data_IF_170631898687
#
_entry.id   IF_170631898687
#
_cell.length_a   1.000
_cell.length_b   1.000
_cell.length_c   1.000
_cell.angle_alpha   90.00
_cell.angle_beta   90.00
_cell.angle_gamma   90.00
#
_symmetry.space_group_name_H-M   'P 1'
#
loop_
_entity.id
_entity.type
_entity.pdbx_description
1 polymer ?
#
# COMPACT_ATOMS: atom_id res chain seq x y z
N UNK A 1 -1.23 -129.23 26.91
CA UNK A 1 0.20 -128.60 27.02
C UNK A 1 0.99 -128.20 26.32
N UNK A 2 1.20 -127.34 25.74
CA UNK A 2 1.87 -126.66 24.50
C UNK A 2 1.42 -125.19 25.02
N UNK A 3 2.41 -124.18 25.00
CA UNK A 3 2.76 -122.74 25.97
C UNK A 3 2.06 -121.55 24.66
N UNK A 4 2.07 -120.35 26.02
CA UNK A 4 1.71 -119.18 25.15
C UNK A 4 2.96 -118.16 24.35
N UNK A 5 2.11 -117.78 23.65
CA UNK A 5 2.37 -115.93 23.67
C UNK A 5 2.08 -114.80 23.07
N UNK A 6 1.63 -113.98 24.03
CA UNK A 6 1.11 -112.64 23.66
C UNK A 6 2.27 -111.55 23.07
N UNK A 7 2.26 -110.77 21.50
CA UNK A 7 3.50 -110.17 21.71
C UNK A 7 2.53 -108.71 20.71
N UNK A 8 2.88 -107.17 21.09
CA UNK A 8 2.25 -106.60 20.53
C UNK A 8 3.93 -105.62 19.73
N UNK A 9 3.52 -105.00 19.07
CA UNK A 9 4.57 -104.12 18.47
C UNK A 9 4.45 -103.20 17.36
N UNK A 10 4.73 -101.99 18.10
CA UNK A 10 4.32 -100.80 16.92
C UNK A 10 5.57 -99.98 16.80
N UNK A 11 5.98 -99.05 15.89
CA UNK A 11 6.92 -97.83 15.55
C UNK A 11 7.73 -98.64 14.51
N UNK A 12 7.74 -97.96 13.83
CA UNK A 12 7.89 -96.28 12.51
C UNK A 12 8.86 -95.94 11.64
N UNK A 13 8.42 -95.45 9.98
CA UNK A 13 9.54 -94.84 9.07
C UNK A 13 10.19 -93.93 9.26
N UNK A 14 10.91 -93.13 8.41
CA UNK A 14 12.36 -92.41 8.43
C UNK A 14 12.30 -92.42 6.95
N UNK A 15 12.84 -90.57 6.69
CA UNK A 15 13.30 -90.38 5.13
C UNK A 15 14.81 -89.21 5.23
N UNK A 16 15.60 -89.09 4.52
CA UNK A 16 16.48 -87.83 4.43
C UNK A 16 16.81 -87.03 3.28
N UNK A 17 17.11 -85.72 2.89
CA UNK A 17 18.10 -85.18 2.02
C UNK A 17 19.00 -84.09 1.65
N UNK A 18 19.12 -83.43 0.86
CA UNK A 18 21.01 -83.25 0.44
C UNK A 18 20.53 -81.81 0.02
N UNK A 19 21.02 -80.75 -0.02
CA UNK A 19 21.39 -79.63 -0.30
C UNK A 19 22.58 -78.47 -1.00
N UNK A 20 21.84 -77.64 -1.90
CA UNK A 20 23.18 -76.53 -2.76
C UNK A 20 23.18 -75.22 -2.22
N UNK A 21 23.92 -74.34 -2.67
CA UNK A 21 24.71 -72.73 -1.67
C UNK A 21 24.83 -71.71 -2.57
N UNK A 22 24.55 -70.67 -2.21
CA UNK A 22 24.87 -69.28 -2.68
C UNK A 22 26.03 -68.61 -1.67
N UNK A 23 26.77 -68.08 -2.54
CA UNK A 23 27.73 -66.97 -1.48
C UNK A 23 27.59 -65.75 -1.00
N UNK A 24 27.46 -65.58 0.57
CA UNK A 24 27.32 -64.40 1.56
C UNK A 24 29.03 -64.48 1.68
N UNK A 25 29.17 -62.95 1.93
CA UNK A 25 30.21 -62.74 2.61
C UNK A 25 31.52 -62.99 2.03
N UNK A 26 31.89 -62.66 0.90
CA UNK A 26 33.44 -63.10 -0.02
C UNK A 26 33.61 -61.06 -0.51
N UNK A 27 34.59 -60.82 -0.09
CA UNK A 27 35.62 -59.95 -0.55
C UNK A 27 35.57 -59.48 -1.93
N UNK A 28 35.40 -60.82 -2.63
CA UNK A 28 35.64 -60.87 -4.24
C UNK A 28 34.40 -61.16 -5.26
N UNK A 29 33.06 -60.88 -5.04
CA UNK A 29 31.80 -60.88 -6.09
C UNK A 29 32.10 -60.08 -7.04
N UNK A 30 31.81 -60.41 -8.28
CA UNK A 30 31.82 -59.15 -9.51
C UNK A 30 30.44 -58.03 -8.59
N UNK A 31 29.61 -59.06 -7.75
CA UNK A 31 28.12 -57.93 -7.31
C UNK A 31 27.64 -58.55 -6.17
N UNK A 32 27.33 -57.91 -5.04
CA UNK A 32 26.85 -58.41 -3.71
C UNK A 32 25.73 -59.42 -3.89
N UNK A 33 24.87 -58.39 -4.63
CA UNK A 33 23.26 -59.47 -5.17
C UNK A 33 23.14 -58.68 -6.61
N UNK A 34 23.38 -59.72 -7.81
CA UNK A 34 22.55 -58.87 -8.67
C UNK A 34 22.05 -59.60 -9.38
N UNK A 35 20.40 -59.04 -9.57
CA UNK A 35 19.20 -59.67 -10.03
C UNK A 35 18.98 -59.03 -11.39
N UNK A 36 19.79 -60.15 -12.50
CA UNK A 36 19.43 -59.22 -13.55
C UNK A 36 18.51 -60.04 -14.55
N UNK A 37 18.01 -59.13 -15.71
CA UNK A 37 17.03 -59.58 -16.29
C UNK A 37 16.45 -60.76 -16.95
N UNK A 38 15.93 -61.89 -16.97
CA UNK A 38 16.17 -62.73 -18.29
C UNK A 38 16.78 -62.47 -20.14
N UNK A 39 15.87 -60.86 -20.19
CA UNK A 39 16.19 -60.40 -21.52
C UNK A 39 15.74 -58.87 -21.08
N UNK A 40 17.20 -57.84 -20.92
CA UNK A 40 16.77 -56.30 -20.40
C UNK A 40 16.19 -55.53 -21.64
N UNK A 41 15.87 -55.95 -22.61
CA UNK A 41 14.81 -55.51 -24.02
C UNK A 41 13.81 -55.71 -24.23
N UNK A 42 13.38 -56.87 -23.04
CA UNK A 42 11.80 -57.79 -23.35
C UNK A 42 11.91 -58.47 -21.86
N UNK A 43 11.67 -57.89 -20.78
CA UNK A 43 11.55 -58.74 -19.43
C UNK A 43 10.69 -59.85 -19.31
N UNK A 44 11.10 -60.95 -18.93
CA UNK A 44 10.03 -61.72 -18.91
C UNK A 44 9.23 -61.29 -17.26
N UNK A 45 7.87 -61.37 -17.40
CA UNK A 45 6.58 -61.61 -16.09
C UNK A 45 7.01 -61.82 -14.89
N UNK A 46 8.70 -62.79 -14.75
CA UNK A 46 8.63 -63.51 -13.85
C UNK A 46 10.34 -62.56 -13.16
N UNK A 47 10.85 -61.66 -14.16
CA UNK A 47 12.60 -60.59 -13.74
C UNK A 47 12.01 -59.64 -12.85
N UNK A 48 12.21 -59.68 -11.51
CA UNK A 48 12.18 -58.97 -10.85
C UNK A 48 12.86 -59.50 -9.03
N UNK A 49 12.92 -58.76 -7.82
CA UNK A 49 13.29 -59.32 -6.79
C UNK A 49 11.72 -59.05 -5.96
N UNK A 50 11.77 -60.30 -5.73
CA UNK A 50 10.34 -60.38 -4.57
C UNK A 50 11.08 -60.53 -3.58
N UNK A 51 10.94 -59.46 -2.90
CA UNK A 51 11.32 -59.40 -1.21
C UNK A 51 10.27 -60.01 -0.15
N UNK A 52 10.60 -60.15 1.20
CA UNK A 52 9.76 -60.96 2.17
C UNK A 52 8.43 -59.98 2.35
N UNK A 53 7.29 -61.03 1.58
CA UNK A 53 5.93 -60.28 2.01
C UNK A 53 5.25 -60.43 3.29
N UNK A 54 4.75 -59.90 3.99
CA UNK A 54 4.00 -59.72 5.05
C UNK A 54 2.54 -59.74 5.00
N UNK A 55 1.87 -59.88 5.69
CA UNK A 55 0.44 -59.48 5.73
C UNK A 55 0.55 -58.64 7.31
N UNK A 56 1.41 -59.10 8.42
CA UNK A 56 1.06 -58.60 9.79
C UNK A 56 2.61 -57.58 10.05
N UNK A 57 2.42 -57.33 10.88
CA UNK A 57 4.02 -56.32 11.32
C UNK A 57 4.45 -57.62 12.21
N UNK A 58 5.90 -58.04 12.78
CA UNK A 58 6.22 -59.30 13.85
C UNK A 58 5.68 -58.72 14.92
N UNK A 59 5.70 -59.90 15.85
CA UNK A 59 5.08 -59.36 17.41
C UNK A 59 6.00 -59.15 18.00
N UNK A 60 7.17 -59.18 18.02
CA UNK A 60 8.47 -58.76 18.54
C UNK A 60 9.39 -57.82 17.24
N UNK A 61 9.45 -56.32 18.00
CA UNK A 61 9.72 -55.31 16.80
C UNK A 61 11.12 -55.72 16.73
N UNK A 62 11.82 -55.56 15.47
CA UNK A 62 13.65 -56.20 15.05
C UNK A 62 14.22 -54.99 15.88
N UNK A 63 15.53 -55.19 16.11
CA UNK A 63 16.25 -54.77 17.09
C UNK A 63 17.40 -53.53 15.93
N UNK A 64 18.17 -52.72 16.51
CA UNK A 64 18.82 -51.86 15.65
C UNK A 64 19.93 -52.56 14.71
N UNK A 65 20.26 -53.73 14.63
CA UNK A 65 20.91 -54.40 13.67
C UNK A 65 20.41 -54.64 12.82
N UNK A 66 19.02 -54.53 12.48
CA UNK A 66 18.39 -54.98 11.25
C UNK A 66 17.17 -53.60 10.70
N UNK A 67 18.19 -52.45 11.28
CA UNK A 67 17.77 -51.16 11.05
C UNK A 67 17.49 -50.84 9.53
N UNK A 68 16.83 -50.41 9.07
CA UNK A 68 16.22 -50.79 7.37
C UNK A 68 16.03 -51.84 7.11
N UNK A 69 15.74 -52.57 7.85
CA UNK A 69 15.02 -54.15 7.05
C UNK A 69 13.58 -53.80 6.27
N UNK A 70 14.00 -54.14 5.05
CA UNK A 70 12.50 -53.95 3.97
C UNK A 70 11.49 -55.22 3.51
N UNK A 71 10.06 -55.17 3.67
CA UNK A 71 9.22 -56.13 3.66
C UNK A 71 8.49 -55.26 2.70
N UNK A 72 7.76 -56.07 2.16
CA UNK A 72 6.66 -55.63 1.01
C UNK A 72 4.55 -56.34 1.93
N UNK A 73 3.95 -55.10 2.69
CA UNK A 73 3.10 -55.48 2.93
C UNK A 73 2.07 -56.01 1.53
N UNK A 74 1.21 -57.13 1.91
CA UNK A 74 0.68 -57.47 0.54
C UNK A 74 -0.67 -56.92 0.39
N UNK A 75 -1.04 -56.21 1.80
CA UNK A 75 -2.14 -55.55 2.23
C UNK A 75 -3.68 -56.21 2.38
N UNK A 76 -3.23 -58.01 2.75
CA UNK A 76 -3.72 -58.82 2.62
C UNK A 76 -4.27 -59.40 4.50
N UNK A 77 -3.83 -58.76 5.50
CA UNK A 77 -4.03 -58.66 6.88
C UNK A 77 -4.17 -57.26 7.09
N UNK A 78 -4.24 -56.79 8.21
CA UNK A 78 -4.22 -55.28 8.79
C UNK A 78 -3.44 -53.90 8.23
N UNK A 79 -2.19 -54.60 7.80
CA UNK A 79 -1.23 -53.64 7.04
C UNK A 79 -1.28 -53.61 6.05
N UNK A 80 -1.54 -51.92 5.77
CA UNK A 80 -1.78 -51.27 4.12
C UNK A 80 -0.37 -51.46 2.99
N UNK A 81 -1.56 -52.18 2.16
CA UNK A 81 -0.48 -52.61 1.19
C UNK A 81 0.70 -51.78 0.81
N UNK A 82 1.93 -52.22 0.51
CA UNK A 82 3.47 -51.16 0.05
C UNK A 82 3.93 -51.52 0.94
N UNK A 83 5.63 -50.89 -0.13
CA UNK A 83 6.66 -51.61 0.61
C UNK A 83 7.13 -50.56 2.29
N UNK A 84 7.46 -51.48 2.98
CA UNK A 84 8.11 -50.65 4.69
C UNK A 84 9.56 -51.23 4.51
N UNK A 85 10.20 -50.00 5.73
CA UNK A 85 11.27 -50.69 5.89
C UNK A 85 11.09 -50.14 7.85
N UNK A 86 12.04 -51.04 8.44
CA UNK A 86 11.79 -51.20 9.92
C UNK A 86 12.92 -49.58 10.46
N UNK A 87 12.58 -48.61 10.84
CA UNK A 87 13.17 -47.56 11.40
C UNK A 87 13.44 -47.55 13.04
N UNK A 88 15.00 -48.38 13.36
CA UNK A 88 14.91 -48.59 14.73
C UNK A 88 15.03 -47.50 15.69
N UNK A 89 15.04 -46.27 15.20
CA UNK A 89 15.25 -44.93 15.54
C UNK A 89 13.82 -44.45 16.37
N UNK A 90 12.53 -45.11 15.27
CA UNK A 90 11.20 -44.59 15.98
C UNK A 90 10.59 -46.25 16.32
N UNK A 91 11.16 -47.17 16.37
CA UNK A 91 11.12 -48.19 16.70
C UNK A 91 9.45 -48.57 15.87
N UNK A 92 9.78 -48.76 14.52
CA UNK A 92 8.12 -48.59 14.07
C UNK A 92 8.69 -49.03 12.30
N UNK A 93 7.76 -49.33 11.19
CA UNK A 93 7.74 -49.54 10.28
C UNK A 93 6.81 -48.80 9.58
N UNK A 94 8.08 -48.01 8.44
CA UNK A 94 7.57 -46.99 7.83
C UNK A 94 7.45 -47.00 5.85
N UNK A 95 6.01 -46.57 5.91
CA UNK A 95 5.80 -46.72 4.16
C UNK A 95 6.52 -45.77 3.26
N UNK A 96 6.61 -46.49 2.23
CA UNK A 96 7.32 -45.86 1.12
C UNK A 96 6.82 -44.89 0.17
N UNK A 97 5.17 -44.87 0.04
CA UNK A 97 5.05 -44.07 -1.44
C UNK A 97 4.46 -42.71 -0.20
N UNK A 98 5.22 -41.67 -0.82
CA UNK A 98 4.47 -40.16 -0.65
C UNK A 98 3.46 -39.66 -1.40
N UNK A 99 2.66 -38.93 -0.47
CA UNK A 99 1.40 -38.65 -1.17
C UNK A 99 1.72 -37.20 -2.13
N UNK A 100 1.62 -37.33 -3.53
CA UNK A 100 1.36 -36.25 -3.94
C UNK A 100 0.42 -34.82 -3.87
N UNK A 101 1.13 -33.93 -3.85
CA UNK A 101 0.39 -32.73 -3.53
C UNK A 101 -0.51 -32.06 -4.93
N UNK A 102 -1.73 -31.68 -4.58
CA UNK A 102 -2.95 -31.63 -5.74
C UNK A 102 -3.98 -30.61 -5.25
N UNK A 103 -4.16 -30.29 -3.66
CA UNK A 103 -4.92 -28.82 -3.60
C UNK A 103 -4.47 -28.56 -1.94
N UNK A 104 -4.58 -27.13 -1.81
CA UNK A 104 -4.49 -26.99 -0.35
C UNK A 104 -5.48 -26.97 0.08
N UNK A 105 -5.68 -27.98 0.83
CA UNK A 105 -7.12 -28.32 1.80
C UNK A 105 -6.91 -28.39 3.61
N UNK A 106 -6.23 -27.45 3.84
CA UNK A 106 -7.18 -27.14 5.52
C UNK A 106 -6.83 -25.43 5.78
N UNK A 107 -5.40 -24.84 5.42
CA UNK A 107 -5.35 -23.70 6.28
C UNK A 107 -5.40 -23.70 7.39
N UNK A 108 -5.44 -25.05 8.08
CA UNK A 108 -6.13 -24.96 9.41
C UNK A 108 -4.22 -24.82 10.54
N UNK A 109 -3.35 -24.39 9.83
CA UNK A 109 -1.96 -24.04 10.16
C UNK A 109 -1.42 -22.37 9.57
N UNK A 110 -2.59 -21.79 9.08
CA UNK A 110 -2.53 -20.48 8.43
C UNK A 110 -3.61 -19.61 9.17
N UNK A 111 -4.55 -20.28 10.28
CA UNK A 111 -4.97 -19.11 11.45
C UNK A 111 -3.80 -18.45 12.55
N UNK A 112 -4.26 -17.86 13.03
CA UNK A 112 -3.25 -17.29 14.41
C UNK A 112 -4.25 -17.22 15.72
N UNK A 113 -5.32 -17.48 15.61
CA UNK A 113 -5.75 -17.72 16.84
C UNK A 113 -6.02 -19.41 17.51
N UNK A 114 -4.81 -19.62 18.02
CA UNK A 114 -4.59 -20.75 19.06
C UNK A 114 -4.77 -21.47 20.41
N UNK A 115 -5.52 -20.09 20.88
CA UNK A 115 -5.89 -20.13 22.18
C UNK A 115 -7.41 -20.40 22.47
N UNK A 116 -8.14 -20.38 21.57
CA UNK A 116 -9.31 -21.25 22.09
C UNK A 116 -10.66 -20.63 22.23
N UNK A 117 -10.31 -18.85 22.21
CA UNK A 117 -11.39 -18.25 22.55
C UNK A 117 -12.11 -17.35 21.80
N UNK A 118 -11.78 -17.66 20.12
CA UNK A 118 -12.62 -16.97 19.21
C UNK A 118 -13.27 -15.46 18.91
N UNK A 119 -11.99 -14.90 19.43
CA UNK A 119 -12.03 -13.34 19.71
C UNK A 119 -11.25 -12.74 18.17
N UNK A 120 -10.67 -13.68 18.16
CA UNK A 120 -10.08 -13.17 16.78
C UNK A 120 -9.09 -13.88 15.89
N UNK A 121 -9.33 -14.25 14.82
CA UNK A 121 -8.40 -14.75 13.58
C UNK A 121 -7.95 -14.33 12.34
N UNK A 122 -6.57 -14.31 12.17
CA UNK A 122 -6.37 -14.53 10.77
C UNK A 122 -6.19 -15.20 9.59
N UNK A 123 -6.08 -14.51 8.46
CA UNK A 123 -6.20 -15.68 7.21
C UNK A 123 -4.66 -15.25 6.32
N UNK A 124 -3.81 -16.70 6.16
CA UNK A 124 -2.62 -16.31 5.28
C UNK A 124 -2.69 -16.72 4.39
N UNK A 125 -2.47 -15.81 2.89
CA UNK A 125 -2.55 -16.44 1.39
C UNK A 125 -0.99 -15.87 1.26
N UNK A 126 -0.55 -16.66 0.48
CA UNK A 126 1.02 -16.54 0.45
C UNK A 126 1.69 -17.04 1.74
N UNK A 127 3.12 -17.22 1.11
CA UNK A 127 4.07 -17.67 2.62
C UNK A 127 4.13 -16.31 3.52
N UNK A 128 3.83 -17.03 4.97
CA UNK A 128 3.73 -15.58 5.83
C UNK A 128 3.14 -14.55 6.15
N UNK A 129 2.05 -14.73 5.25
CA UNK A 129 0.63 -13.80 5.93
C UNK A 129 0.64 -13.79 7.25
N UNK A 130 0.66 -12.99 7.83
CA UNK A 130 0.24 -12.38 9.10
C UNK A 130 0.76 -13.18 10.52
N UNK A 131 2.03 -13.49 10.35
CA UNK A 131 2.48 -13.92 11.32
C UNK A 131 3.22 -12.94 12.44
N UNK A 132 2.55 -11.67 12.26
CA UNK A 132 2.00 -10.64 13.04
C UNK A 132 0.89 -10.58 13.85
N UNK A 133 -0.06 -11.08 13.78
CA UNK A 133 -0.94 -11.46 14.67
C UNK A 133 -0.34 -11.90 15.96
N UNK A 134 -0.60 -11.28 16.98
CA UNK A 134 -0.23 -11.48 18.35
C UNK A 134 -1.05 -12.31 19.44
N UNK A 135 -1.43 -13.13 18.72
CA UNK A 135 -3.08 -13.65 19.65
C UNK A 135 -3.82 -12.69 20.21
N UNK A 136 -4.11 -11.94 20.16
CA UNK A 136 -4.93 -10.95 21.14
C UNK A 136 -5.65 -10.11 20.16
N UNK A 137 -6.91 -9.24 20.06
CA UNK A 137 -7.61 -8.93 19.41
C UNK A 137 -7.64 -7.63 18.14
N UNK A 138 -6.09 -8.35 17.90
CA UNK A 138 -5.78 -7.62 16.09
C UNK A 138 -6.33 -8.35 15.31
N UNK A 139 -6.99 -7.65 15.00
CA UNK A 139 -7.59 -8.02 13.41
C UNK A 139 -6.72 -7.47 12.52
N UNK A 140 -5.75 -8.44 12.02
CA UNK A 140 -4.91 -8.29 10.80
C UNK A 140 -5.38 -9.44 9.71
N UNK A 141 -5.07 -9.48 8.23
CA UNK A 141 -5.17 -10.69 7.43
C UNK A 141 -3.72 -10.12 6.45
N UNK A 142 -3.73 -10.83 5.85
CA UNK A 142 -2.35 -11.01 4.70
C UNK A 142 -2.55 -11.62 3.43
N UNK A 143 -2.10 -11.00 2.11
CA UNK A 143 -1.60 -11.12 0.71
C UNK A 143 -3.06 -11.94 0.35
N UNK A 144 -3.60 -11.76 -0.75
CA UNK A 144 -4.93 -12.39 -1.32
C UNK A 144 -5.64 -13.20 0.20
N UNK A 145 -6.22 -13.99 -0.28
CA UNK A 145 -7.65 -13.36 -0.12
C UNK A 145 -8.49 -13.69 1.27
N UNK A 146 -7.91 -12.57 2.18
CA UNK A 146 -8.46 -11.59 2.56
C UNK A 146 -8.12 -10.62 3.93
N UNK A 147 -7.79 -9.51 3.03
CA UNK A 147 -6.09 -8.95 3.39
C UNK A 147 -6.82 -7.82 5.02
N UNK A 148 -8.12 -7.46 5.47
CA UNK A 148 -8.31 -6.73 6.64
C UNK A 148 -9.43 -5.97 6.75
N UNK A 149 -10.83 -6.42 6.32
CA UNK A 149 -11.63 -5.57 6.04
C UNK A 149 -11.44 -4.64 5.14
N UNK A 150 -11.92 -5.16 3.98
CA UNK A 150 -11.45 -4.27 2.51
C UNK A 150 -10.66 -3.68 2.61
N UNK A 151 -9.83 -3.33 3.73
CA UNK A 151 -8.21 -2.47 3.42
C UNK A 151 -7.28 -3.52 2.99
N UNK A 152 -6.62 -3.24 2.59
CA UNK A 152 -5.33 -3.57 1.64
C UNK A 152 -4.09 -2.69 2.73
N UNK A 153 -3.62 -4.03 3.90
CA UNK A 153 -2.56 -3.71 4.83
C UNK A 153 -1.15 -4.04 4.27
N UNK A 154 -0.41 -3.61 3.71
CA UNK A 154 1.17 -3.66 3.50
C UNK A 154 2.08 -3.11 3.71
N UNK A 155 2.61 -3.55 5.47
CA UNK A 155 3.73 -2.50 6.05
C UNK A 155 3.69 -3.00 7.03
N UNK A 156 4.87 -3.01 7.87
CA UNK A 156 5.14 -2.82 9.27
C UNK A 156 4.43 -1.78 10.18
N UNK A 157 3.41 -2.13 10.85
CA UNK A 157 2.53 -1.52 11.39
C UNK A 157 1.87 -0.51 10.45
N UNK A 158 1.51 -1.08 9.32
CA UNK A 158 -0.06 -0.45 8.82
C UNK A 158 -1.16 -0.80 9.16
N UNK A 159 -1.99 0.39 9.03
CA UNK A 159 -3.53 -0.06 10.07
C UNK A 159 -3.49 -0.40 11.39
N UNK A 160 -2.59 -0.44 12.35
CA UNK A 160 -2.50 -1.08 13.48
C UNK A 160 -3.35 -0.76 14.10
N UNK A 161 -3.91 0.88 14.80
CA UNK A 161 -4.74 1.02 15.36
C UNK A 161 -6.44 1.05 14.73
N UNK A 162 -6.32 0.61 13.59
CA UNK A 162 -7.81 0.60 13.10
C UNK A 162 -8.97 -0.42 13.76
N UNK A 163 -9.45 0.31 14.38
CA UNK A 163 -10.54 -0.69 15.09
C UNK A 163 -11.90 -1.18 14.08
N UNK A 164 -12.24 -0.01 13.63
CA UNK A 164 -13.31 0.18 12.60
C UNK A 164 -13.82 0.75 11.26
N UNK A 165 -12.16 0.96 10.98
CA UNK A 165 -12.20 1.78 9.69
C UNK A 165 -12.41 0.90 8.25
N UNK A 166 -13.00 1.09 6.77
CA UNK A 166 -12.97 0.17 5.75
C UNK A 166 -12.42 0.83 4.75
N UNK A 167 -12.14 0.24 3.60
CA UNK A 167 -11.51 0.84 2.57
C UNK A 167 -10.37 1.39 2.25
N UNK A 168 -9.42 1.20 2.94
CA UNK A 168 -8.41 2.23 3.37
C UNK A 168 -7.57 1.26 2.94
N UNK A 169 -6.41 1.81 2.14
CA UNK A 169 -5.21 1.17 1.26
C UNK A 169 -4.13 1.82 1.89
N UNK A 170 -3.56 0.82 2.80
CA UNK A 170 -2.17 1.30 3.56
C UNK A 170 -1.09 0.25 3.17
N UNK A 171 -0.20 0.85 1.83
CA UNK A 171 1.10 0.41 1.84
C UNK A 171 2.47 1.16 2.14
N UNK A 172 3.01 0.63 3.10
CA UNK A 172 4.29 1.27 3.40
C UNK A 172 4.65 1.16 5.53
N UNK A 173 5.56 1.29 5.38
CA UNK A 173 5.60 1.17 7.01
C UNK A 173 5.04 2.43 7.93
N UNK A 174 4.67 2.40 9.03
CA UNK A 174 3.23 2.92 9.56
C UNK A 174 2.65 4.02 8.63
N UNK A 175 1.99 3.46 7.60
CA UNK A 175 1.26 3.85 6.44
C UNK A 175 -0.06 3.55 7.55
N UNK A 176 -1.11 5.10 7.62
CA UNK A 176 -2.57 4.89 8.38
C UNK A 176 -2.23 3.93 9.39
N UNK A 177 -1.01 4.22 10.55
CA UNK A 177 -1.11 3.53 11.72
C UNK A 177 -2.09 3.86 12.56
N UNK A 178 -2.06 5.52 13.01
CA UNK A 178 -2.83 5.70 13.94
C UNK A 178 -4.44 5.61 13.69
N UNK A 179 -4.82 5.53 12.09
CA UNK A 179 -6.58 5.33 12.17
C UNK A 179 -7.03 4.43 12.62
N UNK A 180 -8.17 4.84 13.28
CA UNK A 180 -8.87 4.28 14.27
C UNK A 180 -10.13 3.88 13.78
N UNK A 181 -11.09 5.10 13.31
CA UNK A 181 -12.71 4.67 12.54
C UNK A 181 -12.60 5.58 11.26
N UNK A 182 -11.51 5.68 10.47
CA UNK A 182 -11.48 6.68 8.99
C UNK A 182 -11.77 5.45 8.15
N UNK A 183 -12.36 5.93 6.88
CA UNK A 183 -12.25 5.05 5.99
C UNK A 183 -11.89 6.04 4.79
N UNK A 184 -12.03 4.85 3.50
CA UNK A 184 -11.70 5.41 2.34
C UNK A 184 -10.01 6.04 1.67
N UNK A 185 -9.39 6.05 3.01
CA UNK A 185 -7.89 6.55 2.53
C UNK A 185 -7.16 5.64 2.08
N UNK A 186 -6.59 6.36 1.30
CA UNK A 186 -5.44 5.38 0.44
C UNK A 186 -3.74 6.36 0.93
N UNK A 187 -2.95 5.49 1.12
CA UNK A 187 -1.97 5.53 2.21
C UNK A 187 -0.48 4.76 1.79
N UNK A 188 0.02 5.36 1.13
CA UNK A 188 1.29 4.63 0.13
C UNK A 188 2.90 5.72 0.19
N UNK A 189 3.40 4.96 1.13
CA UNK A 189 4.84 5.72 1.73
C UNK A 189 5.30 4.89 2.99
N UNK A 190 6.16 5.44 3.33
CA UNK A 190 6.84 5.63 5.04
C UNK A 190 6.17 6.40 5.95
N UNK A 191 5.55 6.04 6.69
CA UNK A 191 4.18 7.39 7.89
C UNK A 191 3.43 7.79 7.27
N UNK A 192 3.04 7.36 5.63
CA UNK A 192 1.75 8.33 4.90
C UNK A 192 0.23 8.02 5.69
N UNK A 193 -0.26 8.99 5.74
CA UNK A 193 -1.22 9.40 6.60
C UNK A 193 -0.99 8.43 8.05
N UNK A 194 -0.64 9.05 8.60
CA UNK A 194 -0.27 8.64 9.79
C UNK A 194 -0.85 9.32 10.97
N UNK A 195 -0.74 10.30 10.49
CA UNK A 195 -1.65 11.39 12.04
C UNK A 195 -3.22 10.87 11.80
N UNK A 196 -3.69 10.48 10.48
CA UNK A 196 -5.25 10.62 10.40
C UNK A 196 -5.63 9.56 11.14
N UNK A 197 -6.69 9.96 12.34
CA UNK A 197 -7.08 8.72 13.30
C UNK A 197 -9.12 8.80 12.65
N UNK A 198 -9.85 9.95 12.35
CA UNK A 198 -11.11 9.39 12.27
C UNK A 198 -11.43 9.99 10.67
N UNK A 199 -10.34 10.80 10.13
CA UNK A 199 -10.23 11.25 8.57
C UNK A 199 -10.69 10.40 7.46
N UNK A 200 -11.50 10.63 6.34
CA UNK A 200 -11.80 9.83 5.67
C UNK A 200 -11.76 10.65 3.88
N UNK A 201 -11.67 9.41 3.24
CA UNK A 201 -11.70 10.08 1.82
C UNK A 201 -9.99 10.81 1.26
N UNK A 202 -9.18 10.29 1.74
CA UNK A 202 -8.11 11.08 2.02
C UNK A 202 -7.05 10.15 0.79
N UNK A 203 -6.19 10.66 0.01
CA UNK A 203 -5.22 9.96 -0.81
C UNK A 203 -4.09 10.18 -0.25
N UNK A 204 -2.62 9.88 -0.09
CA UNK A 204 -1.51 10.12 0.11
C UNK A 204 -0.21 9.36 -0.54
N UNK A 205 0.61 9.73 -1.28
CA UNK A 205 1.12 8.99 -2.10
C UNK A 205 2.78 9.78 -1.66
N UNK A 206 3.41 9.18 -0.95
CA UNK A 206 4.95 9.63 -0.97
C UNK A 206 5.36 9.62 0.75
N UNK A 207 6.80 8.86 1.39
CA UNK A 207 7.42 9.29 2.47
C UNK A 207 6.83 10.65 3.24
N UNK A 208 6.14 10.29 4.64
CA UNK A 208 5.75 11.17 5.25
C UNK A 208 4.28 11.98 4.78
N UNK A 209 3.67 11.76 3.94
CA UNK A 209 3.03 12.70 2.68
C UNK A 209 1.37 12.04 3.60
N UNK A 210 0.73 13.20 3.86
CA UNK A 210 -1.00 12.94 4.64
C UNK A 210 -1.41 14.48 4.85
N UNK A 211 -2.87 14.51 5.26
CA UNK A 211 -3.48 15.78 6.46
C UNK A 211 -2.62 15.99 7.51
N UNK A 212 -2.41 17.13 7.92
CA UNK A 212 -2.29 17.53 9.09
C UNK A 212 -2.82 17.56 10.18
N UNK A 213 -4.15 17.01 10.02
CA UNK A 213 -5.13 17.20 10.59
C UNK A 213 -5.67 15.66 10.77
N UNK A 214 -6.22 15.39 12.20
CA UNK A 214 -6.43 14.05 12.55
C UNK A 214 -8.18 13.16 12.38
N UNK A 215 -8.30 14.70 11.87
CA UNK A 215 -10.38 14.63 11.27
C UNK A 215 -10.17 14.92 10.16
N UNK A 216 -9.26 15.47 9.19
CA UNK A 216 -9.35 15.89 8.05
C UNK A 216 -9.98 15.00 6.89
N UNK A 217 -10.98 15.56 5.70
CA UNK A 217 -11.43 14.69 4.61
C UNK A 217 -11.03 15.03 3.38
N UNK A 218 -11.11 14.44 2.76
CA UNK A 218 -11.29 15.10 0.99
C UNK A 218 -9.95 15.46 0.63
N UNK A 219 -8.64 15.03 1.26
CA UNK A 219 -7.25 15.80 0.88
C UNK A 219 -6.63 14.55 0.33
N UNK A 220 -5.71 15.71 -0.97
CA UNK A 220 -4.62 14.73 -1.46
C UNK A 220 -3.34 15.38 -1.58
N UNK A 221 -2.42 14.41 -1.21
CA UNK A 221 -1.06 14.96 -0.55
C UNK A 221 -0.18 13.63 -1.75
N UNK A 222 0.51 14.40 -2.81
CA UNK A 222 1.55 13.88 -3.48
C UNK A 222 3.13 14.53 -3.39
N UNK A 223 3.82 13.28 -3.02
CA UNK A 223 5.24 13.48 -2.69
C UNK A 223 5.75 14.16 -1.59
N UNK A 224 7.09 13.91 -1.28
CA UNK A 224 7.17 13.75 0.23
C UNK A 224 7.23 15.22 1.13
N UNK A 225 6.76 14.64 2.06
CA UNK A 225 6.30 15.90 3.20
C UNK A 225 5.17 16.16 2.88
N UNK A 226 4.54 16.00 1.97
CA UNK A 226 3.44 16.65 1.18
C UNK A 226 1.78 16.59 2.27
N UNK A 227 1.80 18.33 3.30
CA UNK A 227 1.29 18.14 4.13
C UNK A 227 -0.34 19.20 3.55
N UNK A 228 -1.35 18.74 3.70
CA UNK A 228 -2.29 19.49 3.45
C UNK A 228 -2.94 19.77 5.17
N UNK A 229 -3.09 21.07 4.90
CA UNK A 229 -3.18 21.89 5.95
C UNK A 229 -4.85 21.78 6.48
N UNK A 230 -6.05 21.45 5.50
CA UNK A 230 -7.30 21.73 5.50
C UNK A 230 -8.11 20.40 4.69
N UNK A 231 -9.42 20.24 5.50
CA UNK A 231 -10.15 19.71 4.33
C UNK A 231 -10.16 20.09 2.96
N UNK A 232 -10.64 19.21 2.00
CA UNK A 232 -10.78 19.66 0.93
C UNK A 232 -9.84 20.03 -0.12
N UNK A 233 -8.33 19.71 0.18
CA UNK A 233 -7.20 20.24 -0.24
C UNK A 233 -6.16 19.35 -1.08
N UNK A 234 -5.99 19.45 -2.18
CA UNK A 234 -4.80 18.81 -2.90
C UNK A 234 -3.54 19.67 -2.84
N UNK A 235 -2.17 18.72 -2.12
CA UNK A 235 -1.26 19.65 -1.91
C UNK A 235 -0.11 18.33 -2.95
N UNK A 236 0.05 19.49 -3.70
CA UNK A 236 1.27 18.66 -4.76
C UNK A 236 2.98 19.18 -4.34
N UNK A 237 3.80 18.17 -3.01
CA UNK A 237 4.94 18.66 -2.92
C UNK A 237 5.17 19.13 -1.60
N UNK A 238 6.21 20.06 -1.46
CA UNK A 238 6.41 20.25 0.07
C UNK A 238 7.28 21.60 -0.17
N UNK A 239 7.34 22.34 1.19
CA UNK A 239 7.93 23.75 0.93
C UNK A 239 8.89 24.18 0.61
N UNK A 240 9.84 22.73 -0.15
CA UNK A 240 11.03 22.93 -0.98
C UNK A 240 10.96 22.55 -2.46
N UNK A 241 9.74 22.44 -2.84
CA UNK A 241 9.68 22.83 -4.46
C UNK A 241 9.22 24.00 -5.12
N UNK A 242 10.14 23.92 -6.22
CA UNK A 242 10.58 25.42 -6.99
C UNK A 242 9.72 25.41 -8.32
N UNK A 243 9.69 24.36 -8.79
CA UNK A 243 8.86 24.29 -10.10
C UNK A 243 7.76 22.57 -9.88
N UNK A 244 6.48 22.98 -10.62
CA UNK A 244 5.35 22.11 -11.25
C UNK A 244 4.98 22.48 -12.45
N UNK A 245 5.02 21.56 -13.25
CA UNK A 245 4.91 21.37 -14.54
C UNK A 245 4.22 20.45 -15.32
N UNK A 246 4.03 20.95 -16.51
CA UNK A 246 3.44 20.14 -17.46
C UNK A 246 3.28 20.55 -18.79
N UNK A 247 2.82 20.04 -20.03
CA UNK A 247 2.84 20.68 -21.35
C UNK A 247 1.45 21.44 -21.36
N UNK A 248 0.66 21.24 -20.76
CA UNK A 248 -1.08 21.69 -20.52
C UNK A 248 -0.87 22.74 -19.60
N UNK A 249 -1.75 23.44 -20.18
CA UNK A 249 -2.12 24.31 -18.65
C UNK A 249 -3.05 23.75 -17.98
N UNK A 250 -3.92 24.45 -16.40
CA UNK A 250 -5.02 24.03 -15.47
C UNK A 250 -6.13 24.78 -16.43
N UNK A 251 -7.01 23.69 -16.61
CA UNK A 251 -8.26 23.92 -16.96
C UNK A 251 -9.62 23.99 -15.74
N UNK A 252 -10.07 25.16 -15.54
CA UNK A 252 -11.26 24.89 -15.06
C UNK A 252 -12.21 24.76 -15.71
N UNK A 253 -13.65 24.01 -15.41
CA UNK A 253 -14.88 24.30 -15.85
C UNK A 253 -15.74 25.40 -15.78
N UNK A 254 -16.20 26.24 -16.65
CA UNK A 254 -16.55 27.27 -16.68
C UNK A 254 -17.88 27.15 -17.71
N UNK A 255 -18.47 26.71 -18.08
CA UNK A 255 -19.46 26.54 -18.89
C UNK A 255 -21.10 27.14 -18.21
N UNK A 256 -21.64 27.86 -18.89
CA UNK A 256 -22.77 28.49 -18.37
C UNK A 256 -23.81 27.80 -17.66
N UNK A 257 -24.00 26.59 -18.41
CA UNK A 257 -24.65 25.44 -17.78
C UNK A 257 -24.47 25.26 -16.52
N UNK A 258 -23.38 25.04 -15.70
CA UNK A 258 -23.09 24.95 -14.37
C UNK A 258 -22.65 25.87 -13.40
N UNK A 259 -23.35 26.98 -13.79
CA UNK A 259 -23.44 28.55 -13.02
C UNK A 259 -24.54 29.11 -13.29
N UNK A 260 -25.26 29.39 -11.95
CA UNK A 260 -26.22 30.56 -11.11
C UNK A 260 -26.43 31.07 -10.64
N UNK A 261 -27.58 32.08 -10.62
CA UNK A 261 -26.80 33.51 -9.77
C UNK A 261 -25.94 34.45 -10.58
N UNK A 262 -25.24 34.51 -11.94
CA UNK A 262 -25.04 34.92 -12.79
C UNK A 262 -25.43 36.76 -12.71
N UNK A 263 -24.24 37.53 -12.17
CA UNK A 263 -24.19 39.00 -11.56
C UNK A 263 -22.49 39.73 -12.04
N UNK A 264 -23.04 40.82 -12.38
CA UNK A 264 -22.37 42.02 -12.97
C UNK A 264 -21.49 42.97 -12.04
N UNK A 265 -21.65 42.35 -10.47
CA UNK A 265 -21.07 43.38 -8.96
C UNK A 265 -19.55 43.17 -8.75
N UNK A 266 -18.24 43.09 -10.48
CA UNK A 266 -17.08 42.78 -9.43
C UNK A 266 -16.30 43.85 -9.39
N UNK A 267 -15.63 44.59 -8.27
CA UNK A 267 -14.92 45.57 -8.01
C UNK A 267 -13.81 45.50 -8.89
N UNK A 268 -12.99 46.40 -9.21
CA UNK A 268 -12.07 46.51 -10.23
C UNK A 268 -11.21 47.65 -9.77
N UNK A 269 -10.68 48.92 -10.15
CA UNK A 269 -9.67 49.77 -10.02
C UNK A 269 -9.17 50.24 -8.21
N UNK A 270 -10.48 49.99 -8.11
CA UNK A 270 -10.67 50.45 -6.32
C UNK A 270 -10.01 49.54 -5.54
N UNK A 271 -10.45 47.93 -5.53
CA UNK A 271 -9.56 46.92 -4.99
C UNK A 271 -8.02 46.77 -6.22
N UNK A 272 -8.01 47.29 -6.98
CA UNK A 272 -6.29 47.06 -7.08
C UNK A 272 -5.67 48.28 -6.68
N UNK A 273 -6.07 48.92 -6.75
CA UNK A 273 -5.15 50.45 -6.02
C UNK A 273 -5.10 49.79 -4.44
N UNK A 274 -5.70 49.51 -3.95
CA UNK A 274 -5.61 49.09 -1.97
C UNK A 274 -4.32 48.04 -1.78
N UNK A 275 -4.05 47.15 -3.33
CA UNK A 275 -2.87 45.98 -3.11
C UNK A 275 -2.01 46.63 -2.92
N UNK A 276 -0.88 45.61 -2.17
CA UNK A 276 0.67 46.20 -2.03
C UNK A 276 1.32 44.83 -2.19
N UNK A 277 2.27 45.01 -3.23
CA UNK A 277 3.39 44.01 -4.39
C UNK A 277 4.35 44.35 -3.34
N UNK A 278 4.94 43.15 -2.96
CA UNK A 278 6.20 43.22 -2.47
C UNK A 278 7.05 42.22 -2.75
N UNK A 279 8.53 42.25 -2.54
CA UNK A 279 9.36 41.11 -3.16
C UNK A 279 9.87 40.78 -1.29
N UNK A 280 9.91 39.06 -1.74
CA UNK A 280 10.41 38.75 -0.20
C UNK A 280 11.30 37.32 -0.64
N UNK A 281 11.95 36.86 0.41
CA UNK A 281 12.38 35.99 0.52
C UNK A 281 11.78 34.23 1.56
N UNK A 282 11.62 33.78 1.21
CA UNK A 282 11.06 32.02 2.49
C UNK A 282 12.56 31.81 3.43
N UNK A 283 11.42 31.93 4.54
CA UNK A 283 12.03 31.72 5.67
C UNK A 283 11.97 29.82 5.62
N UNK A 284 12.73 29.54 5.34
CA UNK A 284 12.78 27.49 5.33
C UNK A 284 12.61 27.02 7.03
N UNK A 285 13.03 27.98 7.75
CA UNK A 285 13.37 27.25 8.93
C UNK A 285 11.98 27.43 9.78
N UNK A 286 11.12 28.89 9.72
CA UNK A 286 10.07 29.66 9.91
C UNK A 286 8.96 28.52 9.47
N UNK A 287 8.85 28.13 8.14
CA UNK A 287 8.05 27.55 7.56
C UNK A 287 7.68 26.05 8.40
N UNK A 288 9.24 25.43 8.32
CA UNK A 288 9.38 23.91 8.88
C UNK A 288 8.74 23.66 10.54
N UNK A 289 9.30 25.17 11.47
CA UNK A 289 8.87 25.03 12.75
C UNK A 289 6.92 24.96 12.56
N UNK A 290 6.41 25.98 11.43
CA UNK A 290 4.98 26.23 11.63
C UNK A 290 4.37 24.67 11.16
N UNK A 291 4.98 24.33 10.13
CA UNK A 291 4.26 22.85 9.52
C UNK A 291 4.06 21.74 10.19
N UNK A 292 5.14 22.09 11.75
CA UNK A 292 5.57 20.71 13.17
C UNK A 292 7.10 19.95 11.34
N UNK A 293 7.27 20.46 10.66
CA UNK A 293 7.95 19.18 9.70
C UNK A 293 9.36 19.35 10.09
N UNK A 294 9.36 17.35 11.10
CA UNK A 294 10.95 16.89 11.42
C UNK A 294 11.97 17.01 10.87
N UNK A 295 12.96 17.44 10.96
CA UNK A 295 14.52 17.64 10.18
C UNK A 295 14.50 16.15 9.72
N UNK A 296 14.34 15.37 9.96
CA UNK A 296 14.06 13.75 9.02
C UNK A 296 13.70 14.19 7.50
N UNK A 297 12.61 15.06 7.17
CA UNK A 297 12.06 14.99 6.20
C UNK A 297 12.75 16.70 5.53
N UNK A 298 13.36 17.11 6.08
CA UNK A 298 13.99 18.29 5.40
C UNK A 298 14.90 18.22 4.46
N UNK A 299 14.88 19.01 2.86
CA UNK A 299 15.47 18.21 1.89
C UNK A 299 16.94 20.07 1.93
N UNK A 300 17.87 19.76 3.13
CA UNK A 300 18.76 21.19 3.17
C UNK A 300 19.29 21.71 1.85
N UNK A 301 19.77 20.98 0.94
CA UNK A 301 19.80 21.53 -0.19
C UNK A 301 19.22 22.42 -1.21
N UNK A 302 17.76 21.66 -0.75
CA UNK A 302 16.70 22.30 -1.69
C UNK A 302 16.64 23.58 -0.97
N UNK A 303 16.33 23.74 0.35
CA UNK A 303 15.68 24.73 1.04
C UNK A 303 16.83 25.49 0.93
N UNK A 304 17.94 25.76 0.87
CA UNK A 304 18.91 26.63 0.68
C UNK A 304 18.56 27.29 -1.11
N UNK A 305 18.65 26.36 -2.00
CA UNK A 305 18.05 26.93 -3.31
C UNK A 305 17.26 27.92 -2.94
N UNK A 306 15.88 27.41 -2.28
CA UNK A 306 14.50 28.13 -2.09
C UNK A 306 14.47 29.24 -1.66
N UNK A 307 15.37 29.52 -0.18
CA UNK A 307 15.91 31.10 0.47
C UNK A 307 16.58 32.33 -0.36
N UNK A 308 17.35 31.72 -1.69
CA UNK A 308 17.98 32.46 -2.22
C UNK A 308 17.53 33.10 -3.21
N UNK A 309 15.92 32.62 -3.80
CA UNK A 309 15.14 32.66 -4.50
C UNK A 309 14.11 33.80 -4.34
N UNK A 310 14.35 35.44 -4.97
CA UNK A 310 13.42 36.57 -4.91
C UNK A 310 12.03 36.28 -5.08
N UNK A 311 10.90 36.60 -4.59
CA UNK A 311 9.65 35.87 -4.95
C UNK A 311 9.06 37.32 -4.96
N UNK A 312 8.11 37.67 -5.96
CA UNK A 312 7.46 38.79 -6.01
C UNK A 312 5.61 38.28 -5.42
N UNK A 313 5.43 38.74 -5.15
CA UNK A 313 3.77 38.65 -4.58
C UNK A 313 2.96 39.79 -3.67
N UNK A 314 2.00 39.34 -2.80
CA UNK A 314 1.25 39.89 -2.13
C UNK A 314 1.48 39.16 -0.66
N UNK A 315 1.06 40.04 0.58
CA UNK A 315 0.59 39.24 1.34
C UNK A 315 -0.76 38.57 1.89
N UNK A 316 -0.93 38.03 2.35
CA UNK A 316 -3.01 37.36 1.86
C UNK A 316 -3.70 38.00 2.50
N UNK A 317 -3.18 38.41 4.07
CA UNK A 317 -4.02 39.21 5.13
C UNK A 317 -4.28 40.40 4.67
N UNK A 318 -3.17 41.00 3.35
CA UNK A 318 -2.98 42.47 3.31
C UNK A 318 -4.43 42.39 2.43
N UNK A 319 -4.16 41.32 1.49
CA UNK A 319 -5.33 41.35 -0.02
C UNK A 319 -6.64 41.25 0.81
N UNK A 320 -7.17 40.16 1.88
CA UNK A 320 -7.99 40.23 2.46
C UNK A 320 -8.79 41.59 2.78
N UNK A 321 -7.36 42.20 3.74
CA UNK A 321 -8.23 43.69 3.92
C UNK A 321 -8.42 44.46 3.48
N UNK A 322 -8.03 45.00 2.02
CA UNK A 322 -8.12 45.01 1.19
C UNK A 322 -9.39 44.77 0.20
N UNK A 323 -9.91 44.05 0.14
CA UNK A 323 -11.24 42.99 -0.27
C UNK A 323 -12.10 43.62 0.64
N UNK A 324 -12.20 43.01 2.29
CA UNK A 324 -13.02 43.89 2.88
C UNK A 324 -13.48 44.95 2.62
N UNK A 325 -12.16 45.93 2.61
CA UNK A 325 -12.60 47.55 2.88
C UNK A 325 -12.90 48.13 1.69
N UNK A 326 -13.28 47.19 0.87
CA UNK A 326 -14.16 47.77 -0.56
C UNK A 326 -15.59 46.79 -0.84
N UNK A 327 -15.90 46.01 -0.24
CA UNK A 327 -16.75 45.27 0.32
C UNK A 327 -16.76 43.69 -1.10
N UNK A 328 -15.79 43.59 -0.58
CA UNK A 328 -15.63 42.41 -2.13
C UNK A 328 -15.29 41.29 -1.64
N UNK A 329 -16.14 40.21 -1.91
CA UNK A 329 -15.75 38.86 -1.10
C UNK A 329 -15.35 38.68 -2.12
N UNK A 330 -13.92 38.24 -2.50
CA UNK A 330 -12.81 38.46 -2.76
C UNK A 330 -12.03 36.34 -2.68
N UNK A 331 -12.96 35.83 -3.62
CA UNK A 331 -12.26 33.55 -3.23
C UNK A 331 -10.81 33.66 -4.11
N UNK A 332 -9.95 34.91 -4.12
CA UNK A 332 -8.78 34.41 -4.73
C UNK A 332 -8.26 34.56 -3.15
N UNK A 333 -8.50 34.68 -1.91
CA UNK A 333 -8.20 34.61 -1.07
C UNK A 333 -8.40 33.64 -0.28
N UNK A 334 -7.73 32.30 -0.14
CA UNK A 334 -7.96 31.12 0.91
C UNK A 334 -7.43 31.59 2.27
N UNK A 335 -8.29 31.35 3.09
CA UNK A 335 -8.19 31.78 4.79
C UNK A 335 -7.83 30.04 5.22
N UNK A 336 -7.18 30.23 6.02
CA UNK A 336 -7.40 28.98 6.92
C UNK A 336 -8.00 28.49 7.92
N UNK A 337 -8.18 27.08 7.55
CA UNK A 337 -9.56 26.83 8.56
C UNK A 337 -9.55 26.22 9.66
N UNK A 338 -8.53 26.55 10.55
CA UNK A 338 -8.47 26.52 12.02
C UNK A 338 -6.59 27.50 11.77
N UNK A 339 -6.67 27.71 13.47
CA UNK A 339 -6.04 28.73 13.85
C UNK A 339 -4.06 27.78 13.63
N UNK A 340 -4.36 26.58 13.36
CA UNK A 340 -2.71 26.20 12.65
C UNK A 340 -2.86 26.22 11.07
N UNK A 341 -3.56 26.59 10.98
CA UNK A 341 -3.58 26.79 8.63
C UNK A 341 -3.19 27.88 7.96
N UNK A 342 -2.69 28.04 6.72
CA UNK A 342 -2.01 28.89 6.65
C UNK A 342 -2.91 29.63 5.52
N UNK A 343 -2.33 31.02 5.22
CA UNK A 343 -3.39 31.76 4.47
C UNK A 343 -2.50 31.76 3.02
N UNK A 344 -3.69 31.44 1.83
CA UNK A 344 -3.04 31.60 0.70
C UNK A 344 -3.45 31.97 -0.43
N UNK A 345 -3.05 32.86 -1.66
CA UNK A 345 -3.42 33.23 -3.01
C UNK A 345 -3.54 32.52 -3.72
N UNK A 346 -4.62 32.76 -4.77
CA UNK A 346 -5.25 32.70 -5.99
C UNK A 346 -4.60 33.46 -7.08
N UNK A 347 -3.48 33.44 -7.78
CA UNK A 347 -3.17 34.59 -8.52
C UNK A 347 -3.88 34.39 -9.86
N UNK A 348 -4.50 33.70 -10.57
CA UNK A 348 -5.60 33.55 -11.23
C UNK A 348 -6.77 33.92 -11.49
N UNK A 349 -7.13 33.81 -9.99
CA UNK A 349 -8.38 34.97 -9.65
C UNK A 349 -8.20 36.44 -9.99
N UNK A 350 -7.22 37.18 -9.71
CA UNK A 350 -7.04 38.78 -10.01
C UNK A 350 -6.91 39.04 -10.99
N UNK A 351 -7.47 37.80 -12.60
CA UNK A 351 -7.70 38.59 -13.67
C UNK A 351 -8.95 39.52 -13.95
N UNK A 352 -10.05 38.31 -13.30
CA UNK A 352 -10.66 39.03 -13.36
C UNK A 352 -11.06 40.88 -12.93
N UNK A 353 -10.45 40.81 -11.45
CA UNK A 353 -10.79 42.32 -11.15
C UNK A 353 -9.54 43.27 -12.17
N UNK A 354 -8.74 42.88 -11.92
CA UNK A 354 -7.82 43.07 -13.06
C UNK A 354 -8.23 43.82 -14.50
N UNK A 355 -9.18 42.68 -15.00
CA UNK A 355 -10.52 43.26 -16.27
C UNK A 355 -11.20 44.07 -16.03
N UNK A 356 -11.82 44.01 -14.90
CA UNK A 356 -12.57 45.45 -14.35
C UNK A 356 -11.91 46.64 -14.04
N UNK A 357 -10.65 46.56 -13.72
CA UNK A 357 -10.24 48.11 -13.50
C UNK A 357 -9.66 48.23 -14.68
N UNK A 358 -9.43 47.79 -15.61
CA UNK A 358 -8.94 47.77 -17.38
C UNK A 358 -10.17 48.91 -17.87
N UNK A 359 -10.93 48.40 -17.48
CA UNK A 359 -12.66 48.72 -18.31
C UNK A 359 -13.06 50.54 -17.75
N UNK A 360 -12.74 50.05 -16.17
CA UNK A 360 -12.73 51.17 -15.53
C UNK A 360 -11.97 52.68 -15.72
N UNK A 361 -10.79 52.38 -15.95
CA UNK A 361 -9.93 52.82 -16.57
C UNK A 361 -10.02 53.27 -17.82
N UNK A 362 -10.41 52.29 -18.72
CA UNK A 362 -10.97 52.91 -20.26
C UNK A 362 -11.71 54.10 -19.68
N UNK A 363 -12.89 53.71 -19.31
CA UNK A 363 -13.76 54.65 -18.98
C UNK A 363 -13.38 55.99 -18.60
N UNK A 364 -12.29 56.23 -17.51
CA UNK A 364 -12.11 57.26 -17.05
C UNK A 364 -11.07 58.38 -18.41
N UNK A 365 -10.46 57.47 -18.95
CA UNK A 365 -9.15 57.86 -20.18
C UNK A 365 -10.39 58.55 -21.20
N UNK A 366 -11.34 57.85 -21.80
CA UNK A 366 -12.55 58.54 -22.53
C UNK A 366 -13.20 59.75 -22.52
N UNK A 367 -13.72 59.42 -20.78
CA UNK A 367 -13.79 60.77 -20.56
C UNK A 367 -13.02 62.22 -20.63
N UNK A 368 -11.90 61.67 -19.91
CA UNK A 368 -11.52 63.02 -20.18
C UNK A 368 -10.50 63.55 -21.06
N UNK A 369 -10.81 62.60 -22.51
CA UNK A 369 -10.52 62.81 -23.71
C UNK A 369 -11.59 63.91 -24.07
N UNK A 370 -12.58 63.29 -24.31
CA UNK A 370 -13.96 64.61 -24.31
C UNK A 370 -13.82 65.79 -23.60
N UNK A 371 -13.31 65.71 -22.44
CA UNK A 371 -13.31 67.22 -21.79
C UNK A 371 -12.27 67.56 -22.40
N UNK A 372 -11.28 67.54 -22.62
CA UNK A 372 -10.01 67.99 -23.18
C UNK A 372 -10.23 67.84 -24.55
N UNK A 373 -11.21 67.83 -25.30
CA UNK A 373 -11.39 67.89 -26.52
C UNK A 373 -12.51 69.53 -26.42
N UNK A 374 -13.65 69.40 -25.31
CA UNK A 374 -14.56 70.39 -25.32
C UNK A 374 -13.41 71.70 -24.72
N UNK A 375 -12.75 71.43 -23.89
CA UNK A 375 -11.57 72.51 -23.55
C UNK A 375 -11.09 73.04 -24.61
N UNK A 376 -10.25 72.24 -25.75
CA UNK A 376 -9.74 72.78 -26.71
C UNK A 376 -10.13 73.64 -27.50
N UNK A 377 -11.92 73.03 -27.82
CA UNK A 377 -12.79 74.16 -29.08
C UNK A 377 -13.10 75.26 -28.34
N UNK A 378 -13.29 75.56 -26.79
CA UNK A 378 -13.72 76.93 -25.93
C UNK A 378 -12.38 77.64 -26.09
N UNK A 379 -11.16 76.85 -26.27
CA UNK A 379 -10.09 78.00 -26.03
C UNK A 379 -10.03 78.69 -27.69
N UNK A 380 -10.16 77.80 -28.74
CA UNK A 380 -10.11 78.13 -29.99
C UNK A 380 -11.43 79.19 -30.26
N UNK A 381 -12.18 79.09 -29.77
CA UNK A 381 -13.17 80.07 -29.99
C UNK A 381 -12.83 81.55 -28.88
N UNK A 382 -12.41 81.11 -27.83
CA UNK A 382 -12.29 82.43 -27.01
C UNK A 382 -11.06 83.28 -27.94
N UNK A 383 -10.11 82.49 -28.35
CA UNK A 383 -8.86 82.96 -28.99
C UNK A 383 -9.71 83.74 -30.77
N UNK A 384 -10.22 83.35 -31.34
CA UNK A 384 -11.16 83.87 -32.30
C UNK A 384 -11.83 85.21 -31.59
N UNK A 385 -12.49 84.98 -30.69
CA UNK A 385 -13.12 86.63 -30.10
C UNK A 385 -12.18 87.61 -29.82
N UNK A 386 -11.30 87.19 -28.96
CA UNK A 386 -9.96 88.01 -28.99
C UNK A 386 -9.56 88.62 -29.87
N UNK A 387 -9.15 88.27 -31.16
CA UNK A 387 -8.40 88.38 -32.35
C UNK A 387 -9.34 89.37 -32.81
N UNK A 388 -10.97 89.03 -32.97
CA UNK A 388 -12.26 89.83 -33.48
C UNK A 388 -12.29 91.21 -33.05
N UNK A 389 -11.84 91.21 -31.31
CA UNK A 389 -12.10 92.44 -30.57
C UNK A 389 -11.02 92.93 -30.60
N UNK A 390 -9.55 92.71 -30.37
CA UNK A 390 -8.73 93.87 -30.43
C UNK A 390 -7.73 93.57 -31.27
N UNK A 391 -7.98 93.28 -32.52
CA UNK A 391 -6.99 93.34 -33.76
C UNK A 391 -5.41 93.05 -33.35
N UNK A 392 -5.22 92.08 -32.42
CA UNK A 392 -3.76 91.79 -32.35
C UNK A 392 -3.82 90.86 -33.30
N UNK A 393 -3.00 91.02 -34.53
CA UNK A 393 -2.48 90.11 -35.55
C UNK A 393 -1.70 89.46 -34.89
#
# INVERSE_FOLDING_TARGET
MKYRIKIWHIFFLLPVLISAQVGVNTTNPNALLDISTSNPSSPNNTDGLLIPKIDEYPSINPTAIQDGMLVYATGNGSVAKGFYYWDNNTASWVSFTGATIEKIDDLLDGKSDNDGTDDGSSIFLGINAGANDDGSDNQNVGVGYDALNSNTSIGYRSLLDNSSGDQNVAVGYHALQNNTTGNNNVAIGYNSLNLVTTGYSNTALGTSAGAAGATFYNTTALGNGAAPNSPNQVRLGNSSVSVIGGYANWSNFSDRRLKTNIQENIVGLEFIKKLRPVSYNYDMDAIARFENTPDSLRIREAEKLKTQEIQTGFIAQEVEQAAQAVGFDFHGVVKPYDENGTYALRYAEFVVPLVKAMQEQQEVIETQNQELKSLREEIEAIKTLLKENYKID
#
